data_IF_808109390905
#
_entry.id   IF_808109390905
#
_cell.length_a   1.000
_cell.length_b   1.000
_cell.length_c   1.000
_cell.angle_alpha   90.00
_cell.angle_beta   90.00
_cell.angle_gamma   90.00
#
_symmetry.space_group_name_H-M   'P 1'
#
loop_
_entity.id
_entity.type
_entity.pdbx_description
1 polymer ?
#
# COMPACT_ATOMS: atom_id res chain seq x y z
N UNK A 1 11.21 68.75 -60.49
CA UNK A 1 12.19 68.70 -61.68
C UNK A 1 13.43 67.66 -61.24
N UNK A 2 12.81 66.70 -61.91
CA UNK A 2 13.03 66.62 -63.30
C UNK A 2 15.29 66.21 -63.58
N UNK A 3 15.56 65.64 -64.17
CA UNK A 3 15.12 63.99 -64.79
C UNK A 3 16.77 63.46 -64.51
N UNK A 4 16.80 61.91 -64.03
CA UNK A 4 17.49 60.97 -65.54
C UNK A 4 17.80 61.06 -66.31
N UNK A 5 18.94 59.83 -66.74
CA UNK A 5 19.66 60.06 -68.09
C UNK A 5 20.00 58.28 -67.63
N UNK A 6 19.08 57.38 -68.66
CA UNK A 6 18.62 56.21 -68.90
C UNK A 6 20.09 55.98 -69.49
N UNK A 7 20.55 54.61 -69.67
CA UNK A 7 21.65 53.98 -70.65
C UNK A 7 21.18 52.13 -70.18
N UNK A 8 20.38 52.05 -71.30
CA UNK A 8 20.48 50.38 -71.65
C UNK A 8 21.72 49.58 -71.67
N UNK A 9 21.84 48.40 -71.40
CA UNK A 9 21.28 47.13 -72.67
C UNK A 9 21.51 45.88 -71.96
N UNK A 10 20.17 44.84 -72.40
CA UNK A 10 21.15 43.47 -72.66
C UNK A 10 21.27 42.32 -71.19
N UNK A 11 20.90 41.23 -71.41
CA UNK A 11 19.84 40.42 -72.30
C UNK A 11 19.63 39.17 -71.37
N UNK A 12 19.05 38.31 -71.59
CA UNK A 12 18.67 36.93 -70.91
C UNK A 12 18.03 36.60 -69.87
N UNK A 13 16.90 35.78 -69.68
CA UNK A 13 15.55 35.30 -70.94
C UNK A 13 15.74 34.25 -69.85
N UNK A 14 14.81 33.93 -69.27
CA UNK A 14 14.51 32.57 -68.84
C UNK A 14 13.38 32.14 -67.68
N UNK A 15 12.21 32.16 -68.55
CA UNK A 15 10.94 31.35 -67.76
C UNK A 15 10.34 31.06 -66.21
N UNK A 16 9.50 31.67 -65.99
CA UNK A 16 8.79 30.97 -64.58
C UNK A 16 8.63 29.50 -64.61
N UNK A 17 8.56 29.33 -63.15
CA UNK A 17 7.38 28.44 -62.84
C UNK A 17 7.76 28.47 -61.24
N UNK A 18 6.34 28.55 -61.28
CA UNK A 18 5.73 28.80 -59.88
C UNK A 18 5.99 27.86 -59.03
N UNK A 19 6.69 28.03 -57.70
CA UNK A 19 6.92 26.96 -56.93
C UNK A 19 6.22 28.02 -55.32
N UNK A 20 5.12 28.27 -55.63
CA UNK A 20 3.96 28.72 -54.04
C UNK A 20 4.22 27.16 -53.33
N UNK A 21 5.21 27.17 -52.40
CA UNK A 21 5.30 26.40 -51.53
C UNK A 21 4.71 26.72 -50.29
N UNK A 22 2.51 26.22 -50.82
CA UNK A 22 1.82 26.28 -49.67
C UNK A 22 2.60 25.35 -48.99
N UNK A 23 3.60 25.74 -47.45
CA UNK A 23 3.59 25.08 -46.43
C UNK A 23 2.45 24.96 -45.97
N UNK A 24 1.60 23.52 -46.23
CA UNK A 24 0.64 23.53 -45.49
C UNK A 24 1.33 23.34 -43.86
N UNK A 25 1.06 24.07 -43.17
CA UNK A 25 1.96 24.26 -41.97
C UNK A 25 0.66 23.14 -40.98
N UNK A 26 1.27 21.98 -41.30
CA UNK A 26 0.73 21.13 -40.18
C UNK A 26 0.79 21.86 -38.60
N UNK A 27 -0.18 22.89 -38.14
CA UNK A 27 -0.84 23.41 -37.50
C UNK A 27 -0.74 22.38 -36.10
N UNK A 28 0.76 21.68 -35.78
CA UNK A 28 0.64 21.14 -34.55
C UNK A 28 -0.02 22.09 -33.34
N UNK A 29 -0.95 22.45 -32.99
CA UNK A 29 -1.49 22.95 -31.91
C UNK A 29 -0.46 22.48 -30.45
N UNK A 30 0.28 22.94 -30.32
CA UNK A 30 1.02 22.74 -28.98
C UNK A 30 0.22 22.63 -27.76
N UNK A 31 0.35 21.63 -27.00
CA UNK A 31 -0.56 21.69 -25.77
C UNK A 31 -0.88 22.27 -25.02
N UNK A 32 0.78 22.97 -25.24
CA UNK A 32 1.11 24.55 -24.45
C UNK A 32 0.46 25.97 -24.92
N UNK A 33 -0.87 25.86 -26.14
CA UNK A 33 -1.36 26.69 -26.08
C UNK A 33 -2.89 26.86 -25.57
N UNK A 34 -3.15 25.82 -25.22
CA UNK A 34 -4.61 25.89 -24.36
C UNK A 34 -4.35 26.42 -23.40
N UNK A 35 -5.47 27.16 -22.68
CA UNK A 35 -5.71 27.72 -21.38
C UNK A 35 -5.62 26.94 -19.64
N UNK A 36 -4.64 26.92 -18.84
CA UNK A 36 -4.44 26.56 -17.82
C UNK A 36 -5.36 25.73 -17.58
N UNK A 37 -6.68 26.30 -17.46
CA UNK A 37 -8.22 25.48 -16.81
C UNK A 37 -8.52 24.78 -17.58
N UNK A 38 -8.17 24.31 -19.03
CA UNK A 38 -8.53 23.49 -19.94
C UNK A 38 -7.39 22.32 -19.82
N UNK A 39 -6.35 22.94 -19.41
CA UNK A 39 -4.99 21.86 -19.11
C UNK A 39 -5.15 21.33 -17.92
N UNK A 40 -5.48 21.76 -16.89
CA UNK A 40 -6.14 21.04 -15.32
C UNK A 40 -7.03 20.14 -15.75
N UNK A 41 -8.10 20.61 -16.12
CA UNK A 41 -9.43 19.83 -16.28
C UNK A 41 -9.01 17.82 -16.76
N UNK A 42 -7.69 18.48 -18.29
CA UNK A 42 -7.51 17.08 -18.63
C UNK A 42 -6.68 16.02 -17.51
N UNK A 43 -5.66 16.48 -16.79
CA UNK A 43 -4.73 16.08 -15.59
C UNK A 43 -5.73 15.65 -14.43
N UNK A 44 -6.92 16.28 -14.04
CA UNK A 44 -8.24 16.15 -13.04
C UNK A 44 -8.58 14.69 -13.36
N UNK A 45 -8.29 14.02 -14.60
CA UNK A 45 -9.04 13.18 -14.84
C UNK A 45 -7.88 11.57 -14.71
N UNK A 46 -6.56 12.28 -14.47
CA UNK A 46 -5.10 11.48 -14.41
C UNK A 46 -5.01 10.70 -12.89
N UNK A 47 -4.09 10.50 -12.62
CA UNK A 47 -3.39 10.04 -11.48
C UNK A 47 -2.60 11.02 -10.93
N UNK A 48 -2.43 10.87 -9.15
CA UNK A 48 -1.51 11.80 -9.00
C UNK A 48 0.08 11.32 -9.27
N UNK A 49 0.24 10.42 -9.82
CA UNK A 49 1.51 10.07 -10.68
C UNK A 49 1.77 10.54 -12.14
N UNK A 50 0.18 10.79 -12.70
CA UNK A 50 0.64 11.04 -14.61
C UNK A 50 0.94 12.73 -14.15
N UNK A 51 -0.08 13.09 -12.64
CA UNK A 51 0.12 14.73 -13.11
C UNK A 51 1.49 15.27 -12.69
N UNK A 52 2.01 14.26 -12.03
CA UNK A 52 3.66 14.82 -11.50
C UNK A 52 4.79 14.40 -12.69
N UNK A 53 4.22 13.54 -13.71
CA UNK A 53 5.12 12.92 -14.89
C UNK A 53 5.01 14.15 -15.97
N UNK A 54 3.62 14.72 -16.07
CA UNK A 54 3.40 15.36 -16.95
C UNK A 54 3.80 17.07 -16.35
N UNK A 55 4.02 17.13 -15.12
CA UNK A 55 4.38 18.27 -14.78
C UNK A 55 5.91 18.49 -15.43
N UNK A 56 6.68 17.70 -16.03
CA UNK A 56 7.98 17.94 -16.59
C UNK A 56 7.57 18.02 -17.96
N UNK A 57 6.85 18.16 -18.44
CA UNK A 57 6.42 18.69 -20.44
C UNK A 57 6.93 20.04 -20.38
N UNK A 58 6.46 21.03 -19.73
CA UNK A 58 6.54 22.28 -19.84
C UNK A 58 6.04 23.12 -18.93
N UNK A 59 6.58 24.25 -18.96
CA UNK A 59 6.02 25.45 -17.46
C UNK A 59 4.61 25.11 -17.28
N UNK A 60 3.88 25.56 -18.67
CA UNK A 60 2.35 25.70 -18.64
C UNK A 60 1.79 24.34 -18.41
N UNK A 61 2.10 23.45 -18.55
CA UNK A 61 1.37 22.12 -18.19
C UNK A 61 1.91 21.95 -16.84
N UNK A 62 3.08 22.39 -16.24
CA UNK A 62 3.37 22.21 -14.72
C UNK A 62 2.54 23.01 -14.21
N UNK A 63 2.11 24.64 -14.55
CA UNK A 63 1.27 25.33 -13.19
C UNK A 63 0.35 24.47 -13.43
N UNK A 64 -0.66 24.12 -14.52
CA UNK A 64 -2.11 23.38 -14.48
C UNK A 64 -1.71 21.79 -13.42
N UNK A 65 -0.80 21.18 -13.39
CA UNK A 65 -0.47 20.01 -12.43
C UNK A 65 -0.56 20.45 -11.48
N UNK A 66 -0.17 21.35 -11.12
CA UNK A 66 0.34 21.82 -9.63
C UNK A 66 -0.81 22.60 -9.00
N UNK A 67 -2.11 23.09 -10.31
CA UNK A 67 -2.86 23.57 -9.48
C UNK A 67 -4.10 23.05 -7.98
N UNK A 68 -4.47 23.64 -7.28
CA UNK A 68 -5.77 23.28 -6.18
C UNK A 68 -6.65 22.56 -6.98
N UNK A 69 -7.17 22.98 -7.85
CA UNK A 69 -7.81 22.27 -8.66
C UNK A 69 -7.81 20.56 -8.88
N UNK A 70 -6.54 20.71 -9.31
CA UNK A 70 -6.32 19.09 -10.17
C UNK A 70 -6.37 18.29 -8.42
N UNK A 71 -4.74 18.87 -7.61
CA UNK A 71 -5.19 18.01 -5.63
C UNK A 71 -6.06 18.23 -4.96
N UNK A 72 -7.37 19.08 -5.48
CA UNK A 72 -8.25 18.93 -4.58
C UNK A 72 -9.03 17.10 -4.87
N UNK A 73 -8.97 16.68 -6.19
CA UNK A 73 -9.62 15.68 -6.50
C UNK A 73 -9.22 14.24 -6.14
N UNK A 74 -7.37 14.48 -6.35
CA UNK A 74 -6.91 13.13 -5.07
C UNK A 74 -7.00 13.27 -3.64
N UNK A 75 -7.48 14.50 -3.24
CA UNK A 75 -7.77 14.08 -1.87
C UNK A 75 -9.41 13.54 -1.55
N UNK A 76 -9.64 12.85 -0.46
CA UNK A 76 -10.55 12.15 -0.40
C UNK A 76 -11.65 13.35 0.13
N UNK A 77 -12.79 12.76 -0.05
CA UNK A 77 -14.04 13.84 0.60
C UNK A 77 -13.83 14.47 2.15
N UNK A 78 -13.84 13.52 2.81
CA UNK A 78 -13.42 13.26 4.34
C UNK A 78 -11.68 13.89 4.92
N UNK A 79 -11.01 14.57 3.62
CA UNK A 79 -9.61 14.92 4.51
C UNK A 79 -9.78 15.74 5.49
N UNK A 80 -10.60 16.96 5.27
CA UNK A 80 -10.87 18.16 6.02
C UNK A 80 -11.52 17.69 7.50
N UNK A 81 -11.68 16.52 7.75
CA UNK A 81 -11.98 16.19 8.78
C UNK A 81 -11.04 15.14 9.70
N UNK A 82 -9.64 15.22 8.94
CA UNK A 82 -8.73 14.04 9.44
C UNK A 82 -7.99 15.53 10.10
N UNK A 83 -7.70 14.93 11.31
CA UNK A 83 -6.80 16.02 12.35
C UNK A 83 -5.37 16.42 11.81
N UNK A 84 -5.48 16.92 10.68
CA UNK A 84 -4.04 17.38 10.03
C UNK A 84 -3.23 18.83 11.42
N UNK A 85 -1.96 18.15 10.95
CA UNK A 85 -1.23 19.66 11.74
C UNK A 85 -1.77 20.62 11.28
N UNK A 86 -1.69 21.60 12.15
CA UNK A 86 -1.92 23.09 11.87
C UNK A 86 -1.10 23.67 11.29
N UNK A 87 0.28 23.35 10.86
CA UNK A 87 1.22 23.50 9.88
C UNK A 87 0.78 23.66 8.15
N UNK A 88 -0.44 22.83 8.28
CA UNK A 88 -0.93 22.44 6.42
C UNK A 88 -1.93 23.70 6.67
N UNK A 89 -2.76 24.37 7.00
CA UNK A 89 -4.17 25.28 6.94
C UNK A 89 -3.87 26.02 6.21
N UNK A 90 -2.68 26.22 5.35
CA UNK A 90 -2.16 27.43 4.70
C UNK A 90 -1.04 26.80 3.53
N UNK A 91 -1.21 25.31 3.08
CA UNK A 91 -0.77 24.76 2.60
C UNK A 91 -1.29 24.12 1.42
N UNK A 92 -0.91 24.48 0.11
CA UNK A 92 -1.33 24.20 -1.12
C UNK A 92 -1.71 22.43 -0.92
N UNK A 93 -3.00 22.01 -1.20
CA UNK A 93 -3.18 20.81 -2.07
C UNK A 93 -2.59 19.59 -2.33
N UNK A 94 -1.59 20.27 -2.87
CA UNK A 94 -0.58 18.88 -3.33
C UNK A 94 0.69 18.35 -1.75
N UNK A 95 0.88 19.89 -1.32
CA UNK A 95 1.14 19.29 0.19
C UNK A 95 0.89 18.88 0.89
N UNK A 96 -0.62 18.87 1.31
CA UNK A 96 -1.53 18.05 1.96
C UNK A 96 -1.65 17.11 1.15
N UNK A 97 -1.93 16.52 0.06
CA UNK A 97 -1.81 15.13 -0.39
C UNK A 97 -0.34 14.26 0.28
N UNK A 98 0.82 15.27 -0.20
CA UNK A 98 1.93 14.77 0.24
C UNK A 98 2.11 13.99 1.88
N UNK A 99 1.65 14.70 2.71
CA UNK A 99 1.55 14.43 3.93
C UNK A 99 0.90 13.38 4.30
N UNK A 100 -0.20 13.16 3.97
CA UNK A 100 -1.20 12.01 3.83
C UNK A 100 -0.53 10.75 3.43
N UNK A 101 0.36 11.06 2.63
CA UNK A 101 0.58 9.75 1.77
C UNK A 101 2.23 9.19 2.56
N UNK A 102 3.02 10.29 3.11
CA UNK A 102 3.96 10.16 3.59
C UNK A 102 4.21 10.08 5.02
N UNK A 103 3.22 10.34 5.48
CA UNK A 103 2.91 10.24 7.63
C UNK A 103 1.34 9.72 7.69
N UNK A 104 1.54 8.25 7.95
CA UNK A 104 0.06 7.85 8.24
C UNK A 104 -1.10 8.59 9.41
N UNK A 105 -2.03 8.95 9.44
CA UNK A 105 -2.61 9.65 10.42
C UNK A 105 -3.40 8.96 11.14
N UNK A 106 -3.57 8.86 12.40
CA UNK A 106 -4.31 7.97 13.56
C UNK A 106 -5.68 8.45 13.15
N UNK A 107 -6.86 7.53 13.16
CA UNK A 107 -8.23 7.70 13.11
C UNK A 107 -8.88 6.74 14.12
N UNK A 108 -10.50 6.98 14.50
CA UNK A 108 -10.85 5.91 14.73
C UNK A 108 -10.14 5.64 16.86
N UNK A 109 -10.36 6.77 17.22
CA UNK A 109 -9.61 6.35 18.53
C UNK A 109 -7.93 6.37 18.96
N UNK A 110 -7.20 6.23 17.72
CA UNK A 110 -5.94 5.67 17.59
C UNK A 110 -5.79 4.36 17.05
N UNK A 111 -6.88 3.46 16.64
CA UNK A 111 -7.25 2.25 16.62
C UNK A 111 -7.03 1.86 14.84
N UNK A 112 -7.06 2.83 14.72
CA UNK A 112 -6.81 2.29 13.18
C UNK A 112 -5.65 3.77 12.41
N UNK A 113 -4.89 3.05 11.56
CA UNK A 113 -4.07 4.30 10.65
C UNK A 113 -4.09 4.11 9.08
N UNK A 114 -4.53 5.60 8.88
CA UNK A 114 -4.87 6.05 7.74
C UNK A 114 -4.04 6.84 6.65
N UNK A 115 -3.61 6.70 5.48
CA UNK A 115 -2.99 7.28 4.52
C UNK A 115 -3.08 6.92 2.93
N UNK A 116 -2.44 7.52 2.14
CA UNK A 116 -2.67 7.86 0.73
C UNK A 116 -1.47 6.70 0.19
N UNK A 117 -2.15 6.36 -0.90
CA UNK A 117 -1.09 5.66 -1.85
C UNK A 117 -0.58 6.59 -2.62
N UNK A 118 0.49 7.00 -2.65
CA UNK A 118 1.33 7.81 -2.92
C UNK A 118 1.18 8.19 -4.92
N UNK A 119 1.08 6.91 -5.27
CA UNK A 119 0.67 6.77 -7.18
C UNK A 119 -0.37 7.25 -7.36
N UNK A 120 -1.45 6.26 -6.44
CA UNK A 120 -2.70 5.92 -7.40
C UNK A 120 -4.00 7.32 -6.41
N UNK A 121 -3.37 7.62 -5.37
CA UNK A 121 -4.49 8.48 -4.27
C UNK A 121 -5.45 7.16 -3.42
N UNK A 122 -5.15 6.18 -3.43
CA UNK A 122 -6.53 4.87 -3.26
C UNK A 122 -5.69 4.81 -1.79
N UNK A 123 -7.21 5.16 -0.99
CA UNK A 123 -6.65 4.83 0.71
C UNK A 123 -6.21 3.74 1.13
N UNK A 124 -5.35 3.73 1.82
CA UNK A 124 -4.71 2.74 2.74
C UNK A 124 -4.94 2.59 4.35
N UNK A 125 -4.92 1.73 4.92
CA UNK A 125 -5.20 1.47 6.07
C UNK A 125 -4.75 0.34 7.09
N UNK A 126 -3.97 0.83 8.05
CA UNK A 126 -4.00 -0.40 9.13
C UNK A 126 -4.38 -0.28 10.45
N UNK A 127 -5.13 -2.03 10.60
CA UNK A 127 -5.58 -1.55 12.13
C UNK A 127 -4.74 -2.42 13.12
N UNK A 128 -4.68 -1.25 14.27
CA UNK A 128 -4.07 -1.78 15.45
C UNK A 128 -4.33 -3.20 15.88
N UNK A 129 -3.45 -3.85 16.86
CA UNK A 129 -3.93 -5.04 17.70
C UNK A 129 -4.98 -4.58 18.85
N UNK A 130 -5.42 -3.73 19.28
CA UNK A 130 -6.56 -3.24 20.17
C UNK A 130 -7.81 -3.21 18.60
N UNK A 131 -7.98 -3.40 17.62
CA UNK A 131 -9.09 -2.98 16.91
C UNK A 131 -9.25 -4.32 16.04
N UNK A 132 -8.70 -5.60 17.00
CA UNK A 132 -8.73 -7.20 16.15
C UNK A 132 -9.55 -7.97 17.50
N UNK A 133 -9.58 -8.66 16.86
CA UNK A 133 -10.33 -10.25 17.52
C UNK A 133 -9.04 -11.11 17.54
N UNK A 134 -8.38 -11.08 18.95
CA UNK A 134 -7.59 -11.76 19.01
C UNK A 134 -7.80 -13.20 19.95
N UNK A 135 -7.95 -14.09 20.10
CA UNK A 135 -8.42 -15.30 21.00
C UNK A 135 -7.55 -15.27 22.15
N UNK A 136 -7.80 -15.13 23.72
CA UNK A 136 -7.37 -15.32 24.80
C UNK A 136 -6.50 -13.98 25.15
N UNK A 137 -6.91 -12.66 24.35
CA UNK A 137 -6.12 -11.81 24.49
C UNK A 137 -6.27 -10.67 25.63
N UNK A 138 -7.25 -11.44 26.63
CA UNK A 138 -7.60 -10.25 27.90
C UNK A 138 -7.20 -11.66 28.91
N UNK A 139 -6.03 -12.50 28.45
CA UNK A 139 -5.22 -13.37 29.75
C UNK A 139 -3.97 -12.96 29.55
N UNK A 140 -3.10 -12.41 30.48
CA UNK A 140 -1.55 -11.62 30.54
C UNK A 140 -0.75 -13.07 30.38
N UNK A 141 -1.54 -14.11 31.00
CA UNK A 141 -0.06 -15.83 30.94
C UNK A 141 -0.43 -16.08 28.98
N UNK A 142 -1.05 -15.48 28.20
CA UNK A 142 -0.87 -15.42 27.08
C UNK A 142 -0.33 -14.43 26.29
N UNK A 143 -0.87 -13.34 25.91
CA UNK A 143 -1.02 -11.80 25.66
C UNK A 143 -0.59 -10.93 26.60
N UNK A 144 0.45 -9.91 26.08
CA UNK A 144 0.51 -8.89 26.77
C UNK A 144 0.30 -7.58 25.95
N UNK A 145 -0.33 -6.82 26.61
CA UNK A 145 -0.07 -5.31 25.81
C UNK A 145 1.28 -4.38 26.20
N UNK A 146 1.38 -4.15 25.41
CA UNK A 146 2.86 -3.61 25.33
C UNK A 146 2.70 -2.13 24.36
N UNK A 147 3.91 -1.25 25.10
CA UNK A 147 4.09 0.25 24.26
C UNK A 147 5.33 -0.17 23.95
N UNK A 148 5.74 0.27 22.34
CA UNK A 148 6.68 0.31 21.48
C UNK A 148 7.18 1.52 21.30
N UNK A 149 8.50 1.78 21.39
CA UNK A 149 8.18 3.36 20.59
C UNK A 149 8.44 3.28 19.40
N UNK A 150 9.11 2.24 18.43
CA UNK A 150 8.78 2.13 16.69
C UNK A 150 7.32 2.00 16.63
N UNK A 151 6.44 2.07 17.00
CA UNK A 151 4.75 2.08 16.99
C UNK A 151 4.06 2.84 16.81
N UNK A 152 3.41 3.37 15.72
CA UNK A 152 2.13 4.61 16.10
C UNK A 152 1.34 4.13 17.07
N UNK A 153 0.60 3.26 16.81
CA UNK A 153 -0.18 2.70 18.33
C UNK A 153 0.13 2.55 19.54
N UNK A 154 -0.67 2.95 20.45
CA UNK A 154 -0.25 2.72 22.01
C UNK A 154 0.37 1.81 22.58
N UNK A 155 -0.41 0.70 21.91
CA UNK A 155 -0.43 -0.51 22.59
C UNK A 155 -0.51 -1.78 21.37
N UNK A 156 -0.04 -2.41 21.79
CA UNK A 156 0.93 -3.68 20.65
C UNK A 156 0.47 -5.03 21.30
N UNK A 157 -0.14 -6.09 20.51
CA UNK A 157 0.11 -7.54 21.31
C UNK A 157 1.32 -8.40 21.12
N UNK A 158 1.72 -8.72 22.56
CA UNK A 158 2.99 -9.43 22.51
C UNK A 158 2.53 -10.54 22.90
N UNK A 159 2.64 -11.44 21.96
CA UNK A 159 2.06 -12.75 21.73
C UNK A 159 3.31 -13.74 23.02
N UNK A 160 2.89 -14.11 24.32
CA UNK A 160 3.72 -14.70 25.65
C UNK A 160 3.65 -16.39 24.78
N UNK A 161 2.28 -17.15 24.87
CA UNK A 161 2.29 -18.51 24.77
C UNK A 161 1.35 -18.96 24.40
N UNK A 162 1.02 -20.00 23.42
CA UNK A 162 -0.40 -19.97 23.31
C UNK A 162 -0.43 -21.04 22.21
N UNK A 163 -1.42 -22.47 22.41
CA UNK A 163 -1.82 -23.70 22.00
C UNK A 163 -2.91 -23.40 20.97
N UNK A 164 -3.32 -22.21 20.84
CA UNK A 164 -4.16 -21.48 19.40
C UNK A 164 -4.19 -19.87 19.40
N UNK A 165 -3.62 -19.73 18.19
CA UNK A 165 -3.41 -18.82 17.53
C UNK A 165 -4.63 -18.66 16.80
N UNK A 166 -5.22 -17.49 17.04
CA UNK A 166 -6.15 -17.07 15.95
C UNK A 166 -6.83 -15.58 16.33
N UNK A 167 -5.91 -14.60 15.14
CA UNK A 167 -6.59 -13.35 14.96
C UNK A 167 -7.42 -12.92 13.79
N UNK A 168 -8.39 -12.23 14.15
CA UNK A 168 -9.87 -11.86 13.32
C UNK A 168 -9.58 -10.47 13.24
N UNK A 169 -9.69 -9.47 11.99
CA UNK A 169 -9.69 -8.56 11.54
C UNK A 169 -10.93 -7.92 10.92
N UNK A 170 -11.68 -7.16 10.81
CA UNK A 170 -12.55 -6.64 10.10
C UNK A 170 -12.60 -4.71 9.53
N UNK A 171 -12.56 -5.17 8.33
CA UNK A 171 -12.70 -3.38 7.80
C UNK A 171 -14.23 -3.28 7.42
N UNK A 172 -14.88 -2.26 7.54
CA UNK A 172 -15.94 -1.57 6.29
C UNK A 172 -15.47 -1.10 4.85
N UNK A 173 -15.94 -2.15 3.89
CA UNK A 173 -15.87 -1.98 2.38
C UNK A 173 -15.79 -0.18 2.37
N UNK A 174 -17.09 0.77 2.71
CA UNK A 174 -16.93 2.08 2.61
C UNK A 174 -16.16 3.15 2.98
N UNK A 175 -15.02 1.92 3.63
CA UNK A 175 -13.87 3.38 4.34
C UNK A 175 -13.01 2.90 3.05
N UNK A 176 -13.01 1.63 2.37
CA UNK A 176 -11.71 1.57 0.97
C UNK A 176 -12.36 2.33 -0.22
N UNK A 177 -11.21 2.43 -0.98
CA UNK A 177 -11.72 2.95 -2.49
C UNK A 177 -12.18 2.09 -3.60
N UNK A 178 -13.21 2.39 -3.87
CA UNK A 178 -13.55 1.46 -5.03
C UNK A 178 -12.98 1.31 -6.30
N UNK A 179 -13.41 0.53 -7.07
CA UNK A 179 -12.50 0.12 -8.35
C UNK A 179 -10.84 -0.41 -7.85
N UNK A 180 -10.89 -0.97 -6.75
CA UNK A 180 -9.59 -1.41 -6.51
C UNK A 180 -9.06 -2.47 -5.64
N UNK A 181 -7.80 -3.09 -6.79
CA UNK A 181 -7.24 -4.39 -6.06
C UNK A 181 -7.06 -4.33 -4.47
N UNK A 182 -7.11 -4.47 -3.45
CA UNK A 182 -6.68 -4.45 -2.36
C UNK A 182 -5.77 -5.84 -1.79
N UNK A 183 -4.60 -5.41 -1.06
CA UNK A 183 -3.55 -6.83 -0.45
C UNK A 183 -3.37 -6.52 1.18
N UNK A 184 -3.83 -7.60 1.73
CA UNK A 184 -3.86 -7.39 3.21
C UNK A 184 -2.35 -8.22 3.56
N UNK A 185 -1.62 -7.88 4.70
CA UNK A 185 -0.99 -8.30 5.21
C UNK A 185 -0.98 -7.74 6.90
N UNK A 186 -0.03 -8.80 6.73
CA UNK A 186 0.11 -9.07 8.78
C UNK A 186 1.66 -8.37 9.09
N UNK A 187 1.23 -7.25 9.99
CA UNK A 187 2.50 -7.03 10.22
C UNK A 187 2.74 -7.28 11.82
N UNK A 188 4.34 -7.77 11.90
CA UNK A 188 4.51 -8.07 13.18
C UNK A 188 6.20 -8.06 13.53
N UNK A 189 6.35 -8.19 14.68
CA UNK A 189 8.14 -8.46 15.00
C UNK A 189 7.91 -9.06 16.00
N UNK A 190 9.66 -9.82 15.66
CA UNK A 190 10.06 -10.87 16.69
C UNK A 190 10.54 -10.54 17.70
N UNK A 191 9.68 -10.63 18.81
CA UNK A 191 10.73 -10.42 20.17
C UNK A 191 11.97 -10.49 20.36
N UNK A 192 12.66 -9.86 20.89
CA UNK A 192 14.27 -10.11 21.57
C UNK A 192 14.57 -11.23 22.14
N UNK A 193 13.61 -11.63 22.84
CA UNK A 193 14.02 -13.14 23.54
C UNK A 193 13.67 -14.67 22.59
N UNK A 194 13.76 -15.86 23.82
CA UNK A 194 13.67 -16.65 22.95
C UNK A 194 12.27 -16.84 22.45
N UNK A 195 12.49 -16.33 21.01
CA UNK A 195 10.97 -17.05 20.70
C UNK A 195 11.10 -18.20 19.82
N UNK A 196 9.89 -19.35 19.89
CA UNK A 196 10.04 -20.31 18.96
C UNK A 196 8.52 -21.07 18.85
N UNK A 197 8.27 -21.86 18.25
CA UNK A 197 6.77 -22.19 17.83
C UNK A 197 5.97 -22.08 16.41
N UNK A 198 6.58 -21.33 15.71
CA UNK A 198 6.80 -20.58 14.46
C UNK A 198 7.03 -21.31 13.22
N UNK A 199 8.47 -21.51 13.57
CA UNK A 199 9.65 -22.21 13.09
C UNK A 199 8.94 -23.39 12.05
N UNK A 200 8.97 -23.30 10.85
CA UNK A 200 8.23 -24.27 9.84
C UNK A 200 6.69 -24.69 10.01
N UNK A 201 5.91 -23.68 10.87
CA UNK A 201 4.91 -24.00 11.02
C UNK A 201 3.77 -23.00 9.90
N UNK A 202 3.15 -23.63 8.76
CA UNK A 202 2.42 -22.88 7.88
C UNK A 202 0.77 -22.45 8.55
N UNK A 203 0.62 -20.94 9.12
CA UNK A 203 -0.37 -20.86 9.54
C UNK A 203 -1.84 -20.45 8.22
N UNK A 204 -2.63 -20.62 8.93
CA UNK A 204 -3.89 -20.66 7.68
C UNK A 204 -4.54 -18.93 7.94
N UNK A 205 -5.00 -18.66 6.44
CA UNK A 205 -5.23 -17.33 6.42
C UNK A 205 -6.58 -17.04 5.38
N UNK A 206 -7.47 -15.96 6.04
CA UNK A 206 -8.53 -16.23 5.05
C UNK A 206 -8.72 -14.68 4.88
N UNK A 207 -8.90 -14.07 3.47
CA UNK A 207 -9.43 -13.21 3.63
C UNK A 207 -10.47 -12.91 2.34
N UNK A 208 -11.65 -12.05 3.06
CA UNK A 208 -12.86 -12.13 2.03
C UNK A 208 -14.07 -11.54 2.58
N UNK A 209 -14.88 -11.36 1.68
CA UNK A 209 -15.89 -10.64 2.45
C UNK A 209 -16.77 -11.34 3.19
N UNK A 210 -17.70 -10.69 4.48
CA UNK A 210 -18.34 -11.28 5.05
C UNK A 210 -19.39 -12.25 4.74
N UNK A 211 -19.59 -13.67 4.98
CA UNK A 211 -20.97 -14.12 4.32
C UNK A 211 -20.66 -14.85 3.35
N UNK A 212 -19.56 -14.68 2.63
CA UNK A 212 -19.20 -15.31 1.70
C UNK A 212 -18.15 -16.16 1.42
N UNK A 213 -17.92 -17.22 0.98
CA UNK A 213 -17.38 -18.32 0.57
C UNK A 213 -15.44 -17.75 0.43
N UNK A 214 -14.52 -17.98 1.39
CA UNK A 214 -13.58 -17.57 0.86
C UNK A 214 -12.29 -18.80 0.87
N UNK A 215 -11.57 -18.38 0.25
CA UNK A 215 -10.07 -19.40 -0.27
C UNK A 215 -9.08 -19.48 1.41
N UNK A 216 -8.99 -20.41 1.80
CA UNK A 216 -7.91 -20.71 2.59
C UNK A 216 -6.07 -20.18 1.63
N UNK A 217 -5.65 -19.61 2.16
CA UNK A 217 -4.08 -19.40 1.99
C UNK A 217 -3.55 -19.89 3.49
N UNK A 218 -2.16 -20.31 3.24
CA UNK A 218 -0.95 -20.62 3.82
C UNK A 218 0.05 -19.77 3.79
N UNK A 219 0.55 -19.20 5.10
CA UNK A 219 2.13 -18.50 5.44
C UNK A 219 2.50 -18.37 6.69
N UNK A 220 3.77 -18.20 6.36
CA UNK A 220 4.90 -18.73 7.15
C UNK A 220 5.04 -17.10 8.04
N UNK A 221 5.17 -17.14 9.58
CA UNK A 221 5.70 -15.82 10.57
C UNK A 221 7.50 -15.86 9.83
N UNK A 222 8.03 -17.05 9.79
CA UNK A 222 9.22 -17.13 10.12
C UNK A 222 9.89 -17.39 8.66
N UNK A 223 11.03 -16.48 8.40
CA UNK A 223 11.79 -17.09 7.07
C UNK A 223 12.06 -18.60 7.03
N UNK A 224 12.06 -19.79 6.56
CA UNK A 224 12.63 -20.73 6.25
C UNK A 224 14.48 -20.69 6.41
N UNK A 225 14.81 -20.96 7.42
CA UNK A 225 16.19 -21.13 7.42
C UNK A 225 16.89 -22.14 6.38
N UNK A 226 16.79 -22.09 5.22
CA UNK A 226 17.33 -23.22 4.63
C UNK A 226 18.51 -24.01 5.11
N UNK A 227 18.85 -24.50 6.50
CA UNK A 227 19.86 -25.52 6.44
C UNK A 227 19.42 -26.91 5.89
N UNK A 228 19.51 -27.45 4.92
CA UNK A 228 19.64 -28.41 4.51
C UNK A 228 19.45 -29.88 5.29
N UNK A 229 20.45 -30.04 6.54
CA UNK A 229 20.81 -30.65 7.55
C UNK A 229 19.74 -30.65 8.62
N UNK A 230 18.56 -29.71 8.71
CA UNK A 230 18.09 -29.86 9.84
C UNK A 230 16.60 -30.83 10.04
N UNK A 231 16.89 -32.18 10.21
CA UNK A 231 15.82 -33.33 10.14
C UNK A 231 14.51 -32.83 10.64
N UNK A 232 14.24 -31.74 11.10
CA UNK A 232 12.91 -32.08 11.92
C UNK A 232 11.88 -31.69 11.31
N UNK A 233 11.35 -33.41 11.28
CA UNK A 233 9.89 -33.21 10.74
C UNK A 233 9.07 -33.08 11.72
N UNK A 234 8.04 -32.93 11.55
CA UNK A 234 6.63 -32.60 12.18
C UNK A 234 6.25 -33.66 12.80
N UNK A 235 5.86 -32.81 14.41
CA UNK A 235 5.30 -33.34 15.68
C UNK A 235 3.97 -32.86 15.68
N UNK A 236 2.99 -33.36 15.55
CA UNK A 236 1.62 -32.78 16.07
C UNK A 236 1.82 -33.09 17.41
N UNK A 237 1.61 -32.24 18.20
CA UNK A 237 0.93 -32.09 19.84
C UNK A 237 -0.59 -33.33 20.02
N UNK A 238 -0.20 -33.81 20.88
CA UNK A 238 -1.59 -34.45 21.18
C UNK A 238 -2.16 -33.31 22.04
N UNK A 239 -3.89 -33.41 21.81
CA UNK A 239 -4.77 -32.84 22.62
C UNK A 239 -4.65 -33.01 23.84
N UNK A 240 -4.26 -34.19 24.37
CA UNK A 240 -3.70 -34.76 25.76
C UNK A 240 -3.06 -34.26 26.16
N UNK A 241 -1.79 -34.03 25.56
CA UNK A 241 -0.80 -33.56 26.47
C UNK A 241 -0.89 -31.65 26.77
N UNK A 242 -1.65 -31.46 25.53
CA UNK A 242 -2.45 -29.55 25.84
C UNK A 242 -2.67 -29.51 26.80
N UNK A 243 -3.91 -30.37 27.11
CA UNK A 243 -5.14 -29.94 28.24
C UNK A 243 -4.62 -30.35 29.56
N UNK A 244 -3.18 -31.40 29.85
CA UNK A 244 -2.52 -31.61 30.81
C UNK A 244 -1.51 -30.31 30.96
N UNK A 245 -1.07 -29.60 30.39
CA UNK A 245 -0.17 -28.52 30.71
C UNK A 245 -0.99 -27.70 31.13
N UNK A 246 -2.38 -26.65 30.46
CA UNK A 246 -3.62 -26.38 30.71
C UNK A 246 -3.87 -26.35 32.21
N UNK A 247 -4.23 -27.72 33.20
CA UNK A 247 -4.29 -28.15 34.11
C UNK A 247 -3.58 -27.64 35.04
N UNK A 248 -2.32 -27.76 34.58
CA UNK A 248 -1.27 -27.86 35.50
C UNK A 248 -0.40 -26.28 35.51
N UNK A 249 -0.76 -25.25 34.44
CA UNK A 249 -0.14 -24.10 35.25
C UNK A 249 1.36 -23.63 34.58
N UNK A 250 2.02 -25.21 33.99
CA UNK A 250 3.38 -25.33 33.93
C UNK A 250 3.96 -24.98 32.27
N UNK A 251 5.01 -24.21 32.41
CA UNK A 251 5.28 -23.92 30.68
C UNK A 251 5.83 -25.33 30.23
N UNK A 252 5.48 -25.24 29.27
CA UNK A 252 5.35 -26.59 27.87
C UNK A 252 7.03 -27.14 27.90
N UNK A 253 7.80 -27.03 29.22
CA UNK A 253 8.62 -27.78 29.01
C UNK A 253 9.08 -29.48 30.14
N UNK A 254 8.70 -30.12 29.01
CA UNK A 254 9.11 -31.71 29.30
C UNK A 254 8.04 -32.30 29.17
N UNK A 255 7.36 -32.51 27.82
CA UNK A 255 7.15 -34.63 27.30
C UNK A 255 7.94 -34.55 26.56
N UNK A 256 8.24 -36.25 26.55
CA UNK A 256 8.48 -37.26 25.64
C UNK A 256 8.29 -36.66 24.01
N UNK A 257 8.78 -36.94 23.56
CA UNK A 257 8.62 -36.66 21.71
C UNK A 257 7.90 -37.85 21.54
N UNK A 258 6.68 -37.74 20.81
CA UNK A 258 5.78 -38.85 20.10
C UNK A 258 5.72 -38.10 17.97
N UNK A 259 6.18 -39.05 17.63
CA UNK A 259 6.19 -38.83 16.34
C UNK A 259 5.17 -39.19 15.33
N UNK A 260 4.49 -38.20 14.72
CA UNK A 260 3.18 -38.28 13.94
C UNK A 260 2.75 -37.69 13.02
N UNK A 261 3.41 -38.37 11.72
CA UNK A 261 3.10 -38.10 10.20
C UNK A 261 2.51 -37.70 9.53
N UNK A 262 2.50 -36.60 9.32
CA UNK A 262 1.18 -35.67 8.61
C UNK A 262 1.74 -35.59 7.17
N UNK A 263 0.59 -35.84 6.24
CA UNK A 263 1.49 -36.00 4.28
C UNK A 263 1.20 -35.11 4.09
N UNK A 264 2.03 -33.59 3.13
CA UNK A 264 2.06 -32.92 2.56
C UNK A 264 1.14 -33.18 1.45
N UNK A 265 -0.02 -32.14 1.39
CA UNK A 265 -0.08 -31.32 0.37
C UNK A 265 0.67 -30.59 -0.47
N UNK A 266 1.71 -30.64 -1.19
CA UNK A 266 2.68 -29.69 -1.87
C UNK A 266 1.64 -29.35 -3.05
N UNK A 267 1.81 -28.00 -3.51
CA UNK A 267 1.04 -27.51 -4.38
C UNK A 267 0.60 -25.71 -3.94
N UNK A 268 0.45 -25.15 -2.30
CA UNK A 268 0.02 -23.71 -2.24
C UNK A 268 1.53 -22.94 -2.32
N UNK A 269 1.31 -21.73 -2.97
CA UNK A 269 2.52 -20.91 -3.52
C UNK A 269 2.43 -20.16 -1.47
N UNK A 270 3.33 -20.44 -0.89
CA UNK A 270 3.31 -20.10 0.18
C UNK A 270 4.20 -19.16 0.51
N UNK A 271 3.55 -17.44 1.40
CA UNK A 271 4.10 -16.23 1.07
C UNK A 271 5.07 -16.15 2.53
N UNK A 272 6.19 -15.95 2.15
CA UNK A 272 7.04 -15.47 3.56
C UNK A 272 7.03 -14.34 4.12
N UNK A 273 7.49 -14.23 4.95
CA UNK A 273 7.57 -12.74 5.64
C UNK A 273 9.29 -11.78 5.07
N UNK A 274 8.80 -10.57 4.90
CA UNK A 274 9.42 -9.46 4.85
C UNK A 274 10.08 -8.71 5.38
N UNK A 275 11.05 -8.14 5.97
CA UNK A 275 11.50 -7.03 7.08
C UNK A 275 11.36 -5.81 5.46
N UNK A 276 10.80 -4.35 6.54
CA UNK A 276 10.00 -3.57 6.06
C UNK A 276 11.17 -2.22 6.69
N UNK A 277 11.20 -1.31 6.06
CA UNK A 277 12.68 -0.49 6.63
C UNK A 277 12.39 0.15 8.26
N UNK A 278 11.18 -0.55 9.15
CA UNK A 278 10.89 -0.02 10.31
C UNK A 278 11.53 -1.07 11.04
N UNK A 279 12.14 -1.86 10.76
CA UNK A 279 12.45 -2.81 11.55
C UNK A 279 11.66 -4.38 11.42
N UNK A 280 10.17 -4.06 11.16
CA UNK A 280 9.32 -4.77 11.41
C UNK A 280 8.90 -6.04 10.34
N UNK A 281 8.52 -6.81 10.26
CA UNK A 281 8.49 -7.84 9.30
C UNK A 281 6.81 -7.69 8.87
N UNK A 282 6.46 -8.01 7.40
CA UNK A 282 5.41 -7.97 6.87
C UNK A 282 4.83 -9.60 6.08
N UNK A 283 3.94 -9.61 6.04
CA UNK A 283 3.37 -10.73 5.20
C UNK A 283 2.01 -11.18 4.59
N UNK A 284 2.04 -10.96 3.39
CA UNK A 284 0.74 -11.02 2.27
C UNK A 284 -0.50 -12.16 3.15
N UNK A 285 -1.37 -11.96 3.57
CA UNK A 285 -2.42 -12.89 3.68
C UNK A 285 -3.44 -13.14 2.64
N UNK A 286 -3.71 -12.22 1.73
CA UNK A 286 -4.41 -12.39 0.85
C UNK A 286 -4.68 -11.17 -0.06
N UNK A 287 -5.45 -11.08 -1.13
CA UNK A 287 -6.26 -9.91 -1.64
C UNK A 287 -7.23 -10.29 -2.21
N UNK A 288 -8.04 -8.75 -2.14
CA UNK A 288 -9.45 -9.23 -2.78
C UNK A 288 -9.74 -7.47 -3.33
N UNK A 289 -10.51 -7.86 -4.22
CA UNK A 289 -10.93 -6.61 -5.43
C UNK A 289 -12.87 -5.38 -5.13
N UNK A 290 -12.58 -4.57 -4.61
CA UNK A 290 -13.79 -4.40 -4.24
C UNK A 290 -14.58 -3.55 -5.40
N UNK A 291 -15.31 -3.56 -5.92
CA UNK A 291 -16.10 -3.29 -7.41
C UNK A 291 -16.58 -1.58 -6.76
N UNK A 292 -17.02 -1.35 -8.38
CA UNK A 292 -17.07 0.46 -8.44
C UNK A 292 -18.50 0.40 -7.77
N UNK A 293 -20.02 -0.63 -7.85
CA UNK A 293 -21.03 -0.98 -7.58
C UNK A 293 -22.00 -1.40 -8.89
#
# INVERSE_FOLDING_TARGET
>A
MEQIQVGDSKCGGGISRNGAVVSVGAATSRFDTLPEDCISMVIFHTTPRDACVVASVSRTVKSAAESDLVWEKFLPPEYSSLALPPSLDCSSKKKIYLSLADDPVLIDEGKKSFWLEKSTGKKCYMLSAMDLKITWSDSPAYWQWVTVPESKFEKVAELCNVCWFEIRGKISVKMLSKGTHYSVYLVFKRASSRSYGFDHTPIETEVGFAGKEVRKTFVFLEPSDTDPRSGYGYSGVSLAAVSRAFRTRRPWMRFPREEVEGERESGGNVEEPKERGDKWSEVKLGSFYIDDG
#
